data_IF_815607491804
#
_entry.id   IF_815607491804
#
_cell.length_a   1.000
_cell.length_b   1.000
_cell.length_c   1.000
_cell.angle_alpha   90.00
_cell.angle_beta   90.00
_cell.angle_gamma   90.00
#
_symmetry.space_group_name_H-M   'P 1'
#
loop_
_entity.id
_entity.type
_entity.pdbx_description
1 polymer ?
#
# COMPACT_ATOMS: atom_id res chain seq x y z
N UNK A 1 6.37 -17.68 12.79
CA UNK A 1 5.25 -17.06 11.54
C UNK A 1 4.32 -16.74 12.95
N UNK A 2 3.48 -15.56 12.33
CA UNK A 2 2.33 -15.04 12.76
C UNK A 2 1.14 -15.93 12.24
N UNK A 3 -0.05 -15.96 12.76
CA UNK A 3 -1.28 -16.26 12.72
C UNK A 3 -1.74 -15.75 11.24
N UNK A 4 -2.41 -16.05 10.40
CA UNK A 4 -2.88 -16.06 9.24
C UNK A 4 -3.79 -15.00 9.28
N UNK A 5 -4.36 -14.64 10.40
CA UNK A 5 -5.89 -13.36 10.63
C UNK A 5 -4.81 -12.09 11.34
N UNK A 6 -3.50 -12.37 11.19
CA UNK A 6 -2.87 -11.10 11.46
C UNK A 6 -1.70 -11.02 10.56
N UNK A 7 -1.48 -11.44 9.34
CA UNK A 7 -0.87 -10.91 8.65
C UNK A 7 -1.82 -10.54 7.55
N UNK A 8 -1.53 -9.36 7.61
CA UNK A 8 -2.56 -8.49 6.30
C UNK A 8 -1.62 -8.45 4.91
N UNK A 9 -2.24 -8.16 4.07
CA UNK A 9 -1.90 -8.29 2.22
C UNK A 9 -1.04 -6.96 2.32
N UNK A 10 -1.08 -5.98 3.29
CA UNK A 10 0.30 -5.05 2.90
C UNK A 10 1.71 -5.69 3.81
N UNK A 11 1.72 -6.28 4.55
CA UNK A 11 2.67 -7.29 5.13
C UNK A 11 3.55 -7.78 4.20
N UNK A 12 2.57 -8.64 3.45
CA UNK A 12 3.06 -9.37 2.22
C UNK A 12 3.92 -8.56 1.16
N UNK A 13 3.14 -7.71 0.43
CA UNK A 13 3.44 -6.74 -0.29
C UNK A 13 4.24 -6.13 -0.03
N UNK A 14 4.87 -5.86 1.22
CA UNK A 14 5.78 -4.85 1.93
C UNK A 14 7.02 -5.76 1.90
N UNK A 15 7.26 -6.77 1.91
CA UNK A 15 8.37 -7.90 2.50
C UNK A 15 8.74 -7.93 0.96
N UNK A 16 7.69 -8.03 -0.25
CA UNK A 16 7.91 -8.59 -1.98
C UNK A 16 8.46 -7.60 -2.79
N UNK A 17 7.54 -6.40 -2.57
CA UNK A 17 7.91 -4.94 -3.55
C UNK A 17 8.24 -4.28 -3.03
N UNK A 18 8.41 -3.73 -1.43
CA UNK A 18 8.72 -2.62 -0.83
C UNK A 18 7.39 -1.95 -0.44
N UNK A 19 7.81 -0.41 0.03
CA UNK A 19 6.59 0.28 0.58
C UNK A 19 5.32 0.59 -0.32
N UNK A 20 4.12 0.86 -0.18
CA UNK A 20 3.23 1.10 -0.96
C UNK A 20 2.82 2.44 -1.29
N UNK A 21 3.67 2.99 -1.74
CA UNK A 21 4.20 4.40 -2.34
C UNK A 21 4.71 4.24 -3.46
N UNK A 22 3.67 5.58 -4.22
CA UNK A 22 3.57 5.48 -5.45
C UNK A 22 4.86 6.27 -5.96
N UNK A 23 5.43 6.80 -5.49
CA UNK A 23 6.80 7.53 -5.02
C UNK A 23 7.45 7.90 -3.94
N UNK A 24 8.73 8.10 -3.93
CA UNK A 24 9.76 7.89 -2.75
C UNK A 24 8.89 9.25 -1.91
N UNK A 25 8.74 10.13 -3.06
CA UNK A 25 8.43 11.20 -1.78
C UNK A 25 7.24 11.24 -1.12
N UNK A 26 6.14 10.50 -1.81
CA UNK A 26 5.08 9.60 -0.44
C UNK A 26 5.64 8.59 0.17
N UNK A 27 6.50 8.31 0.47
CA UNK A 27 6.46 7.24 0.95
C UNK A 27 6.84 7.35 2.59
N UNK A 28 6.68 6.77 3.66
CA UNK A 28 6.82 6.82 5.04
C UNK A 28 7.83 5.87 5.22
N UNK A 29 8.29 5.20 4.79
CA UNK A 29 9.45 4.28 5.36
C UNK A 29 10.87 3.61 4.81
N UNK A 30 10.46 4.51 3.62
CA UNK A 30 11.47 5.04 2.17
C UNK A 30 11.20 6.54 1.49
N UNK A 31 11.20 7.41 2.89
CA UNK A 31 10.88 8.92 1.63
C UNK A 31 12.46 9.31 1.12
N UNK A 32 12.11 10.13 0.04
CA UNK A 32 13.04 10.59 -0.27
C UNK A 32 12.36 11.59 -1.76
N UNK A 33 13.56 12.39 -2.74
CA UNK A 33 12.68 13.18 -4.09
C UNK A 33 12.60 11.80 -5.10
N UNK A 34 11.13 12.38 -5.63
CA UNK A 34 10.50 11.43 -6.66
C UNK A 34 11.52 12.41 -8.14
N UNK A 35 11.79 11.15 -9.26
CA UNK A 35 12.40 11.98 -10.42
C UNK A 35 12.34 13.16 -11.29
N UNK A 36 10.40 13.75 -10.84
CA UNK A 36 9.87 15.40 -10.98
C UNK A 36 10.03 15.81 -10.10
N UNK A 37 10.58 16.04 -8.53
CA UNK A 37 10.38 16.48 -8.10
C UNK A 37 11.33 17.42 -8.01
N UNK A 38 10.89 18.69 -8.25
CA UNK A 38 11.73 20.22 -7.95
C UNK A 38 12.13 20.29 -6.61
N UNK A 39 11.26 20.16 -5.58
CA UNK A 39 11.86 20.18 -4.09
C UNK A 39 10.51 19.57 -3.38
N UNK A 40 10.74 18.56 -2.36
CA UNK A 40 9.96 17.59 -1.97
C UNK A 40 8.87 18.30 -0.89
N UNK A 41 9.51 19.21 -0.21
CA UNK A 41 8.69 20.18 1.01
C UNK A 41 7.29 20.92 0.14
N UNK A 42 7.72 21.23 -1.40
CA UNK A 42 7.10 22.09 -1.99
C UNK A 42 6.43 21.61 -3.29
N UNK A 43 6.70 20.33 -3.49
CA UNK A 43 5.95 19.45 -4.48
C UNK A 43 4.33 19.78 -4.59
N UNK A 44 3.84 20.07 -5.39
CA UNK A 44 2.19 19.99 -5.56
C UNK A 44 1.75 18.78 -5.54
N UNK A 45 2.42 17.68 -6.60
CA UNK A 45 1.75 16.48 -6.59
C UNK A 45 1.93 16.10 -5.05
N UNK A 46 2.79 16.20 -4.13
CA UNK A 46 3.18 15.02 -2.55
C UNK A 46 1.78 14.68 -2.09
N UNK A 47 1.05 15.62 -1.72
CA UNK A 47 -0.01 15.64 -0.83
C UNK A 47 -0.62 14.30 -1.69
N UNK A 48 -1.33 14.85 -3.54
CA UNK A 48 -1.88 13.76 -4.01
C UNK A 48 -1.45 12.28 -3.92
N UNK A 49 -0.18 12.46 -3.93
CA UNK A 49 0.41 10.75 -4.03
C UNK A 49 0.41 9.82 -2.98
N UNK A 50 0.76 10.81 -1.34
CA UNK A 50 0.02 10.25 0.03
C UNK A 50 -1.12 10.10 -0.03
N UNK A 51 -1.91 10.91 -0.12
CA UNK A 51 -3.44 10.53 -0.05
C UNK A 51 -4.14 9.00 -0.77
N UNK A 52 -3.04 8.50 -2.10
CA UNK A 52 -2.90 7.51 -3.02
C UNK A 52 -2.61 6.68 -2.38
N UNK A 53 -1.50 6.81 -1.88
CA UNK A 53 -0.93 6.04 -0.41
C UNK A 53 -1.94 5.48 0.44
N UNK A 54 -2.14 6.12 0.91
CA UNK A 54 -2.87 6.16 2.28
C UNK A 54 -4.31 5.48 1.93
N UNK A 55 -4.92 5.26 0.99
CA UNK A 55 -6.26 4.88 0.32
C UNK A 55 -5.73 3.20 -0.20
N UNK A 56 -4.60 3.55 -1.08
CA UNK A 56 -4.19 1.70 -0.79
C UNK A 56 -3.84 0.78 0.19
N UNK A 57 -3.28 1.32 0.71
CA UNK A 57 -2.48 1.03 2.32
C UNK A 57 -4.22 0.81 3.24
N UNK A 58 -5.26 1.40 3.48
CA UNK A 58 -6.45 1.24 3.83
C UNK A 58 -7.10 -0.11 3.03
N UNK A 59 -6.87 -0.35 1.89
CA UNK A 59 -6.97 -1.84 1.04
C UNK A 59 -6.58 -3.33 1.52
N UNK A 60 -5.19 -3.02 1.56
CA UNK A 60 -4.13 -4.27 1.52
C UNK A 60 -4.29 -4.33 3.03
N UNK A 61 -4.41 -3.41 4.09
CA UNK A 61 -4.11 -3.38 5.48
C UNK A 61 -5.41 -4.20 5.62
N UNK A 62 -6.96 -3.84 5.43
CA UNK A 62 -7.95 -4.48 5.62
C UNK A 62 -8.07 -5.72 5.18
N UNK A 63 -7.27 -6.42 4.89
CA UNK A 63 -7.30 -7.92 4.24
C UNK A 63 -6.30 -8.80 4.78
N UNK A 64 -6.69 -9.64 5.25
CA UNK A 64 -5.94 -11.42 5.77
C UNK A 64 -5.74 -12.13 5.03
N UNK A 65 -4.56 -12.94 5.36
CA UNK A 65 -4.49 -14.35 4.67
C UNK A 65 -5.47 -15.13 4.99
N UNK A 66 -5.99 -15.09 5.95
CA UNK A 66 -7.19 -15.99 6.64
C UNK A 66 -8.36 -15.49 5.50
N UNK A 67 -8.47 -14.59 4.83
CA UNK A 67 -9.45 -14.50 4.10
C UNK A 67 -9.36 -14.90 2.75
N UNK A 68 -8.04 -15.22 2.47
CA UNK A 68 -7.98 -15.53 1.24
C UNK A 68 -8.19 -17.14 0.60
N UNK A 69 -7.56 -17.27 2.27
CA UNK A 69 -7.74 -18.84 2.53
C UNK A 69 -9.34 -19.73 2.41
N UNK A 70 -10.26 -18.83 2.74
CA UNK A 70 -11.30 -19.60 2.78
C UNK A 70 -12.39 -19.43 1.25
N UNK A 71 -11.90 -19.72 0.23
CA UNK A 71 -12.08 -19.38 -1.07
C UNK A 71 -13.13 -18.67 -1.38
N UNK A 72 -13.48 -16.93 -0.68
CA UNK A 72 -14.01 -16.07 -1.67
C UNK A 72 -13.11 -15.37 -1.83
N UNK A 73 -12.76 -15.35 -3.32
CA UNK A 73 -12.02 -14.10 -4.44
C UNK A 73 -12.34 -12.85 -2.97
N UNK A 74 -10.99 -12.32 -2.26
CA UNK A 74 -11.02 -11.11 -1.45
C UNK A 74 -11.56 -9.76 -2.54
N UNK A 75 -11.28 -9.86 -3.60
CA UNK A 75 -11.66 -8.78 -5.06
C UNK A 75 -12.99 -9.35 -5.56
N UNK A 76 -13.76 -10.17 -5.45
CA UNK A 76 -15.15 -10.43 -5.68
C UNK A 76 -16.19 -9.26 -5.20
N UNK A 77 -16.25 -7.78 -5.07
CA UNK A 77 -16.77 -6.66 -5.19
C UNK A 77 -16.97 -6.56 -6.18
N UNK A 78 -16.37 -7.04 -7.24
CA UNK A 78 -16.35 -5.97 -8.69
C UNK A 78 -17.49 -7.57 -9.62
N UNK A 79 -18.21 -8.10 -9.38
CA UNK A 79 -19.31 -8.35 -9.66
C UNK A 79 -19.27 -8.94 -11.06
N UNK A 80 -18.03 -9.57 -11.96
CA UNK A 80 -18.56 -10.13 -13.17
C UNK A 80 -18.02 -11.55 -13.18
#
# INVERSE_FOLDING_TARGET
AAPADAISFADVIRALEGPLALAPCASRTAYGPCETCPDVETCPLQPVLQDGRDAIAAVFEGRTLLQAAANSSPIDRLGK
#
